data_IF_796234972221
#
_entry.id   IF_796234972221
#
_cell.length_a   1.000
_cell.length_b   1.000
_cell.length_c   1.000
_cell.angle_alpha   90.00
_cell.angle_beta   90.00
_cell.angle_gamma   90.00
#
_symmetry.space_group_name_H-M   'P 1'
#
loop_
_entity.id
_entity.type
_entity.pdbx_description
1 polymer ?
#
# COMPACT_ATOMS: atom_id res chain seq x y z
N UNK A 1 8.50 -28.03 15.33
CA UNK A 1 7.50 -27.03 15.52
C UNK A 1 8.31 -26.27 14.52
N UNK A 2 7.65 -25.59 12.81
CA UNK A 2 8.12 -24.73 11.94
C UNK A 2 8.63 -23.51 12.32
N UNK A 3 9.31 -23.10 12.58
CA UNK A 3 9.79 -21.58 12.95
C UNK A 3 8.68 -20.66 12.16
N UNK A 4 8.84 -19.27 12.80
CA UNK A 4 8.22 -18.13 11.35
C UNK A 4 9.22 -18.39 10.23
N UNK A 5 10.09 -18.08 10.44
CA UNK A 5 11.42 -18.18 9.18
C UNK A 5 10.92 -19.33 8.65
N UNK A 6 11.11 -20.52 9.25
CA UNK A 6 10.85 -21.77 8.21
C UNK A 6 9.28 -21.28 7.12
N UNK A 7 8.15 -21.22 7.80
CA UNK A 7 7.14 -20.53 7.59
C UNK A 7 6.85 -19.34 6.51
N UNK A 8 7.80 -18.47 6.73
CA UNK A 8 8.10 -17.34 5.62
C UNK A 8 9.01 -17.86 4.28
N UNK A 9 9.88 -18.43 4.28
CA UNK A 9 10.67 -19.47 2.96
C UNK A 9 9.79 -20.73 2.30
N UNK A 10 8.72 -20.69 3.42
CA UNK A 10 7.97 -21.80 1.96
C UNK A 10 6.90 -20.73 1.79
N UNK A 11 5.99 -19.92 2.31
CA UNK A 11 5.44 -18.96 1.73
C UNK A 11 6.08 -18.12 0.72
N UNK A 12 7.33 -17.69 0.62
CA UNK A 12 8.22 -17.85 -0.64
C UNK A 12 8.07 -18.71 -1.84
N UNK A 13 8.23 -19.65 -1.68
CA UNK A 13 8.28 -20.87 -2.28
C UNK A 13 7.23 -21.08 -2.94
N UNK A 14 5.99 -21.18 -2.34
CA UNK A 14 4.36 -20.77 -3.19
C UNK A 14 4.80 -19.94 -3.57
N UNK A 15 4.74 -18.68 -3.27
CA UNK A 15 4.69 -17.68 -4.41
C UNK A 15 5.54 -17.64 -6.03
N UNK A 16 6.68 -18.29 -5.49
CA UNK A 16 7.68 -18.26 -6.54
C UNK A 16 6.72 -19.20 -7.75
N UNK A 17 5.84 -20.35 -6.89
CA UNK A 17 5.34 -21.23 -7.73
C UNK A 17 4.09 -20.66 -8.00
N UNK A 18 3.60 -19.75 -7.53
CA UNK A 18 2.81 -19.24 -8.02
C UNK A 18 1.30 -19.79 -7.48
N UNK A 19 1.26 -20.60 -6.44
CA UNK A 19 0.12 -21.07 -5.29
C UNK A 19 0.21 -19.73 -4.02
N UNK A 20 -0.66 -18.63 -4.92
CA UNK A 20 -0.76 -17.39 -4.13
C UNK A 20 -1.75 -17.96 -2.54
N UNK A 21 -2.43 -18.49 -2.82
CA UNK A 21 -3.11 -18.65 -1.60
C UNK A 21 -2.53 -19.72 -0.80
N UNK A 22 -2.01 -20.60 -0.93
CA UNK A 22 -0.86 -21.35 0.17
C UNK A 22 -0.09 -20.34 0.82
N UNK A 23 0.70 -19.76 0.00
CA UNK A 23 1.67 -18.33 0.19
C UNK A 23 1.10 -17.56 1.50
N UNK A 24 -0.01 -17.10 0.93
CA UNK A 24 -0.94 -16.54 2.19
C UNK A 24 -1.20 -17.37 3.48
N UNK A 25 -1.59 -18.36 3.36
CA UNK A 25 -1.83 -19.66 4.83
C UNK A 25 -0.15 -19.38 5.61
N UNK A 26 1.11 -19.87 4.41
CA UNK A 26 2.53 -19.51 4.88
C UNK A 26 2.60 -18.34 5.67
N UNK A 27 2.66 -17.66 5.42
CA UNK A 27 2.56 -16.34 5.73
C UNK A 27 1.88 -15.79 6.85
N UNK A 28 0.63 -16.05 7.15
CA UNK A 28 -0.48 -15.98 8.04
C UNK A 28 -0.26 -16.83 9.13
N UNK A 29 0.33 -17.90 8.76
CA UNK A 29 0.82 -18.57 10.26
C UNK A 29 2.36 -18.31 10.84
N UNK A 30 3.07 -17.35 9.90
CA UNK A 30 4.30 -17.04 10.40
C UNK A 30 4.31 -15.83 11.06
N UNK A 31 3.16 -15.01 10.96
CA UNK A 31 3.16 -13.75 11.64
C UNK A 31 2.19 -14.17 13.00
N UNK A 32 1.31 -14.96 13.18
CA UNK A 32 0.50 -15.80 14.03
C UNK A 32 1.63 -16.20 15.44
N UNK A 33 2.90 -16.80 14.39
CA UNK A 33 3.79 -17.33 15.59
C UNK A 33 4.94 -15.89 15.99
N UNK A 34 5.00 -14.98 15.05
CA UNK A 34 5.25 -13.78 15.78
C UNK A 34 4.73 -12.40 15.47
N UNK A 35 3.97 -11.61 15.84
CA UNK A 35 2.69 -10.64 15.36
C UNK A 35 3.72 -8.98 14.68
N UNK A 36 5.24 -9.16 15.79
CA UNK A 36 6.40 -8.32 15.57
C UNK A 36 6.97 -8.17 14.10
N UNK A 37 6.74 -9.78 13.06
CA UNK A 37 7.19 -9.62 11.98
C UNK A 37 7.51 -8.93 11.25
N UNK A 38 8.01 -7.59 10.74
CA UNK A 38 7.85 -6.56 10.14
C UNK A 38 7.65 -7.21 8.51
N UNK A 39 8.56 -8.24 7.64
CA UNK A 39 8.70 -8.41 6.54
C UNK A 39 7.90 -10.02 6.31
N UNK A 40 7.17 -10.36 7.20
CA UNK A 40 6.05 -11.90 7.28
C UNK A 40 4.88 -10.72 7.28
N UNK A 41 4.41 -9.47 7.19
CA UNK A 41 3.38 -8.92 7.19
C UNK A 41 3.13 -8.02 5.55
N UNK A 42 4.77 -7.61 5.61
CA UNK A 42 4.85 -7.24 4.15
C UNK A 42 4.90 -8.08 3.11
N UNK A 43 5.10 -9.37 3.32
CA UNK A 43 4.95 -10.62 2.06
C UNK A 43 3.72 -10.94 2.20
N UNK A 44 2.70 -11.30 3.15
CA UNK A 44 1.14 -11.49 3.40
C UNK A 44 0.85 -10.32 2.60
N UNK A 45 0.64 -9.11 2.88
CA UNK A 45 0.37 -8.04 2.07
C UNK A 45 -0.03 -8.18 0.29
N UNK A 46 1.10 -8.47 0.34
CA UNK A 46 2.01 -8.58 -1.35
C UNK A 46 1.11 -9.75 -1.91
N UNK A 47 1.13 -10.90 -1.40
CA UNK A 47 0.60 -11.99 -1.30
C UNK A 47 -0.94 -11.90 -1.98
N UNK A 48 -1.19 -11.32 -0.79
CA UNK A 48 -3.10 -10.65 -1.07
C UNK A 48 -3.36 -9.88 -1.93
N UNK A 49 -2.55 -8.70 -2.20
CA UNK A 49 -2.47 -7.67 -3.41
C UNK A 49 -2.84 -8.62 -4.52
N UNK A 50 -1.65 -9.72 -4.77
CA UNK A 50 -1.35 -10.40 -6.27
C UNK A 50 -3.43 -11.26 -6.17
N UNK A 51 -3.61 -11.87 -4.82
CA UNK A 51 -4.75 -12.52 -4.75
C UNK A 51 -6.28 -11.24 -5.52
N UNK A 52 -6.08 -10.18 -5.28
CA UNK A 52 -7.18 -9.10 -5.45
C UNK A 52 -8.09 -8.75 -4.60
N UNK A 53 -7.21 -9.41 -2.73
CA UNK A 53 -8.02 -9.16 -1.94
C UNK A 53 -7.36 -8.11 -0.87
N UNK A 54 -7.92 -6.74 -1.65
CA UNK A 54 -7.26 -5.54 -1.49
C UNK A 54 -7.51 -5.35 0.26
N UNK A 55 -8.72 -5.23 0.79
CA UNK A 55 -8.69 -4.99 2.19
C UNK A 55 -8.01 -5.71 3.47
N UNK A 56 -7.96 -7.32 2.95
CA UNK A 56 -6.83 -7.99 4.11
C UNK A 56 -5.80 -7.39 4.01
N UNK A 57 -5.27 -7.22 2.55
CA UNK A 57 -3.85 -6.03 2.57
C UNK A 57 -3.57 -5.09 3.59
N UNK A 58 -4.52 -4.52 2.86
CA UNK A 58 -4.66 -3.04 3.62
C UNK A 58 -4.28 -3.69 5.35
N UNK A 59 -5.55 -4.47 6.00
CA UNK A 59 -4.79 -4.69 7.35
C UNK A 59 -3.40 -5.19 7.79
N UNK A 60 -3.19 -6.40 6.56
CA UNK A 60 -1.30 -6.17 7.12
C UNK A 60 -0.45 -5.43 6.94
N UNK A 61 -0.84 -5.03 5.58
CA UNK A 61 -0.02 -3.39 5.58
C UNK A 61 -0.28 -2.39 6.90
N UNK A 62 -1.24 -2.05 7.21
CA UNK A 62 -1.25 -1.62 8.63
C UNK A 62 -0.72 -1.97 9.74
N UNK A 63 -0.34 -3.30 10.10
CA UNK A 63 0.40 -4.01 11.04
C UNK A 63 1.93 -3.80 10.97
N UNK A 64 2.12 -3.89 9.35
CA UNK A 64 3.65 -3.66 8.68
C UNK A 64 3.91 -2.05 9.42
N UNK A 65 3.33 -1.29 9.05
CA UNK A 65 3.34 0.01 9.55
C UNK A 65 3.01 0.35 10.97
N UNK A 66 2.81 -0.49 11.67
CA UNK A 66 2.80 -0.51 13.20
C UNK A 66 3.36 -0.87 13.82
N UNK A 67 4.70 -1.73 13.68
CA UNK A 67 5.48 -2.28 13.70
C UNK A 67 6.45 -1.67 13.45
N UNK A 68 6.68 -1.35 12.28
CA UNK A 68 7.85 -0.49 11.69
C UNK A 68 7.49 1.32 11.13
N UNK A 69 6.54 2.31 11.84
CA UNK A 69 6.50 2.51 11.43
C UNK A 69 6.99 4.42 11.01
N UNK A 70 8.73 4.20 10.52
CA UNK A 70 9.63 4.82 10.10
C UNK A 70 9.92 4.20 8.50
N UNK A 71 9.37 2.51 8.64
CA UNK A 71 9.71 2.10 7.28
C UNK A 71 8.91 3.00 6.01
N UNK A 72 9.76 3.21 5.05
CA UNK A 72 8.82 4.31 3.85
C UNK A 72 8.29 2.60 3.44
N UNK A 73 8.75 1.78 2.83
CA UNK A 73 8.23 0.53 2.01
C UNK A 73 7.08 0.13 2.63
N UNK A 74 6.85 0.10 4.22
CA UNK A 74 5.08 -0.32 4.74
C UNK A 74 4.38 0.71 4.08
N UNK A 75 5.07 1.98 4.36
CA UNK A 75 3.45 3.24 4.04
C UNK A 75 3.46 2.97 2.31
N UNK A 76 4.62 2.77 1.83
CA UNK A 76 4.74 3.05 0.10
C UNK A 76 3.58 1.45 -0.08
N UNK A 77 3.79 -0.02 0.65
CA UNK A 77 2.99 -0.75 -0.28
C UNK A 77 1.29 -0.51 0.64
N UNK A 78 0.98 0.15 1.63
CA UNK A 78 -0.53 0.61 2.20
C UNK A 78 -0.84 0.85 1.25
N UNK A 79 -0.29 2.29 0.65
CA UNK A 79 -0.30 3.37 -0.44
C UNK A 79 -1.35 2.73 -1.28
N UNK A 80 -0.62 1.88 -1.94
CA UNK A 80 -0.33 0.68 -3.22
C UNK A 80 -1.89 0.27 -2.70
N UNK A 81 -1.71 -0.60 -2.00
CA UNK A 81 -3.25 -1.49 -1.36
C UNK A 81 -4.47 -0.81 -1.42
N UNK A 82 -4.27 0.56 -1.05
CA UNK A 82 -5.56 1.82 -0.57
C UNK A 82 -5.96 1.93 -2.51
N UNK A 83 -4.64 2.49 -3.08
CA UNK A 83 -5.30 2.70 -4.73
C UNK A 83 -5.68 1.52 -5.31
N UNK A 84 -5.39 0.40 -5.16
CA UNK A 84 -5.78 -1.07 -5.33
C UNK A 84 -7.43 -1.16 -4.77
N UNK A 85 -7.86 -1.26 -3.84
CA UNK A 85 -9.41 -0.83 -3.09
C UNK A 85 -9.77 0.21 -3.83
N UNK A 86 -9.47 1.16 -4.16
CA UNK A 86 -10.27 2.39 -4.57
C UNK A 86 -10.12 3.76 -3.45
N UNK A 87 -9.85 3.55 -2.55
CA UNK A 87 -9.92 4.04 -1.12
C UNK A 87 -8.84 5.40 -1.83
N UNK A 88 -8.84 6.30 -2.52
CA UNK A 88 -8.10 7.19 -2.62
C UNK A 88 -7.32 8.26 -1.56
N UNK A 89 -8.22 8.44 -0.63
CA UNK A 89 -8.14 9.52 0.16
C UNK A 89 -7.32 8.82 1.07
N UNK A 90 -6.87 7.80 1.59
CA UNK A 90 -6.27 6.73 2.66
C UNK A 90 -5.18 6.76 2.18
N UNK A 91 -5.15 6.61 0.89
CA UNK A 91 -3.91 6.03 -0.04
C UNK A 91 -3.07 7.69 -0.11
N UNK A 92 -3.37 8.53 -0.03
CA UNK A 92 -2.97 9.94 -0.58
C UNK A 92 -2.07 10.53 1.33
N UNK A 93 -2.88 9.61 2.13
CA UNK A 93 -2.58 10.01 3.67
C UNK A 93 -1.26 9.23 3.57
N UNK A 94 -0.97 7.52 3.46
CA UNK A 94 0.07 6.86 3.40
C UNK A 94 0.89 7.11 2.99
N UNK A 95 1.10 7.47 1.57
CA UNK A 95 1.82 7.85 0.71
C UNK A 95 2.65 9.32 0.98
N UNK A 96 1.92 10.12 1.75
CA UNK A 96 2.57 11.33 1.83
C UNK A 96 3.30 11.08 3.12
N UNK A 97 2.92 10.05 3.73
CA UNK A 97 3.88 9.63 5.37
C UNK A 97 5.41 8.68 5.02
N UNK A 98 5.45 8.26 3.83
CA UNK A 98 6.11 7.60 2.81
C UNK A 98 6.84 8.77 2.42
N UNK A 99 6.38 9.69 2.22
CA UNK A 99 7.39 10.68 1.37
C UNK A 99 8.04 11.61 2.52
N UNK A 100 7.69 11.76 4.05
CA UNK A 100 7.60 12.61 4.94
C UNK A 100 9.19 11.56 5.37
N UNK A 101 8.68 10.15 5.18
CA UNK A 101 10.08 9.29 5.80
C UNK A 101 11.28 9.76 5.02
N UNK A 102 11.00 9.57 3.88
CA UNK A 102 11.75 9.50 2.53
C UNK A 102 12.94 10.66 3.02
N UNK A 103 12.12 11.99 3.18
CA UNK A 103 13.23 13.17 3.58
C UNK A 103 13.34 13.49 5.06
N UNK A 104 13.72 12.71 5.75
CA UNK A 104 14.11 11.93 6.50
C UNK A 104 13.41 12.58 7.95
N UNK A 105 12.04 12.45 8.03
CA UNK A 105 10.79 12.77 9.21
C UNK A 105 10.46 11.48 9.66
N UNK A 106 10.02 11.60 10.77
CA UNK A 106 9.37 10.58 11.64
C UNK A 106 8.30 10.69 11.96
N UNK A 107 7.68 9.55 11.07
CA UNK A 107 6.38 8.99 11.04
C UNK A 107 5.83 8.22 12.44
N UNK A 108 4.54 9.22 13.45
CA UNK A 108 4.00 7.66 14.39
C UNK A 108 3.05 6.98 13.51
N UNK A 109 2.76 5.83 13.73
CA UNK A 109 1.93 5.14 13.35
C UNK A 109 0.64 5.64 14.15
N UNK A 110 -0.45 6.46 13.96
CA UNK A 110 -1.61 6.57 14.55
C UNK A 110 -2.90 5.77 13.72
N UNK A 111 -3.18 4.58 14.62
CA UNK A 111 -4.42 3.91 13.76
C UNK A 111 -5.63 5.08 13.20
N UNK A 112 -5.74 5.30 12.40
CA UNK A 112 -7.25 6.35 12.26
C UNK A 112 -8.42 5.83 12.51
N UNK A 113 -8.55 6.15 13.96
CA UNK A 113 -9.94 5.74 15.17
C UNK A 113 -11.31 6.34 14.47
N UNK A 114 -11.28 6.83 13.49
CA UNK A 114 -12.60 7.38 13.13
C UNK A 114 -12.80 7.85 11.66
N UNK A 115 -14.08 7.52 10.81
CA UNK A 115 -14.01 7.29 10.03
C UNK A 115 -13.67 8.25 8.71
N UNK A 116 -14.48 8.28 7.71
CA UNK A 116 -13.84 9.23 6.42
C UNK A 116 -13.41 10.88 6.45
N UNK A 117 -12.40 10.62 6.89
CA UNK A 117 -12.00 12.19 7.17
C UNK A 117 -11.91 12.83 5.70
N UNK A 118 -12.87 13.65 5.88
CA UNK A 118 -12.94 14.83 5.11
C UNK A 118 -11.99 15.98 5.46
N UNK A 119 -11.05 15.65 5.32
CA UNK A 119 -10.57 17.12 6.36
C UNK A 119 -8.91 17.24 5.88
N UNK A 120 -8.34 18.30 5.09
CA UNK A 120 -7.32 18.54 4.95
C UNK A 120 -6.66 18.76 6.40
N UNK A 121 -5.16 17.85 6.35
CA UNK A 121 -4.62 18.57 8.09
C UNK A 121 -3.54 19.61 7.30
N UNK A 122 -3.71 20.56 7.96
CA UNK A 122 -2.47 21.77 7.39
C UNK A 122 -1.21 21.37 7.73
N UNK A 123 -1.04 21.28 6.13
CA UNK A 123 0.66 21.34 6.12
C UNK A 123 1.53 22.21 6.17
N UNK A 124 2.05 21.86 7.52
CA UNK A 124 2.95 23.34 7.96
C UNK A 124 4.85 22.44 7.75
N UNK A 125 4.88 22.89 6.39
CA UNK A 125 6.21 23.04 6.06
C UNK A 125 7.72 23.56 6.83
N UNK A 126 8.56 22.98 6.92
CA UNK A 126 10.20 23.67 7.63
C UNK A 126 10.25 24.58 6.64
N UNK A 127 10.58 26.03 7.03
CA UNK A 127 10.98 27.10 6.33
C UNK A 127 12.54 26.74 5.62
N UNK A 128 12.19 26.67 4.20
CA UNK A 128 13.28 26.64 3.65
C UNK A 128 13.74 25.31 2.66
N UNK A 129 12.46 24.93 1.89
CA UNK A 129 12.59 23.83 0.99
C UNK A 129 11.61 23.74 0.27
N UNK A 130 12.58 24.65 -0.95
CA UNK A 130 11.34 25.18 -2.12
C UNK A 130 11.02 23.10 -2.95
N UNK A 131 9.54 23.41 -2.61
CA UNK A 131 9.39 21.85 -3.24
C UNK A 131 9.10 21.86 -4.98
N UNK A 132 9.75 20.69 -5.28
CA UNK A 132 10.01 20.24 -6.72
C UNK A 132 8.21 20.36 -7.14
N UNK A 133 8.33 21.33 -8.26
CA UNK A 133 6.74 21.44 -9.01
C UNK A 133 6.30 19.97 -8.88
N UNK A 134 4.58 20.11 -8.77
CA UNK A 134 3.94 18.43 -9.11
C UNK A 134 4.41 18.13 -10.72
N UNK A 135 5.17 17.15 -10.81
CA UNK A 135 4.98 16.80 -12.36
C UNK A 135 3.30 16.54 -12.84
N UNK A 136 3.09 17.00 -13.73
CA UNK A 136 1.54 16.78 -14.43
C UNK A 136 2.19 15.41 -14.95
N UNK A 137 1.00 14.76 -14.68
CA UNK A 137 0.62 13.58 -14.98
C UNK A 137 -0.10 13.40 -16.23
N UNK A 138 0.05 13.49 -17.49
CA UNK A 138 -0.88 13.90 -18.63
C UNK A 138 -2.36 12.41 -18.17
N UNK A 139 -3.04 12.94 -18.45
CA UNK A 139 -4.10 11.77 -18.05
C UNK A 139 -4.69 11.23 -19.63
N UNK A 140 -4.58 10.35 -19.54
CA UNK A 140 -4.90 9.30 -21.09
C UNK A 140 -6.79 9.81 -21.43
N UNK A 141 -5.96 10.92 -22.70
CA UNK A 141 -7.27 11.06 -23.66
C UNK A 141 -7.93 9.73 -24.14
N UNK A 142 -9.33 9.07 -23.86
CA UNK A 142 -9.60 8.09 -24.65
C UNK A 142 -9.86 8.17 -25.56
N UNK A 143 -9.31 7.35 -26.93
CA UNK A 143 -9.56 7.19 -28.37
C UNK A 143 -10.90 7.96 -28.74
N UNK A 144 -10.72 9.05 -29.88
CA UNK A 144 -11.93 9.30 -30.42
C UNK A 144 -12.95 9.38 -31.11
N UNK A 145 -14.18 8.91 -30.86
CA UNK A 145 -15.38 7.45 -30.95
C UNK A 145 -15.59 8.86 -32.57
N UNK A 146 -15.06 7.76 -33.50
CA UNK A 146 -15.18 8.13 -34.58
C UNK A 146 -16.64 7.99 -35.49
N UNK A 147 -17.11 9.66 -35.62
CA UNK A 147 -18.11 9.78 -36.14
C UNK A 147 -18.43 9.97 -37.19
N UNK A 148 -18.92 9.28 -37.83
CA UNK A 148 -19.24 9.01 -39.06
C UNK A 148 -20.04 10.40 -39.13
N UNK A 149 -19.57 11.19 -40.74
CA UNK A 149 -20.23 12.15 -41.43
C UNK A 149 -21.95 12.09 -42.20
N UNK A 150 -22.89 13.07 -41.42
CA UNK A 150 -24.41 12.95 -41.90
C UNK A 150 -24.75 13.04 -43.59
N UNK A 151 -24.68 12.21 -43.73
CA UNK A 151 -25.30 12.36 -45.47
C UNK A 151 -27.06 13.13 -44.95
N UNK A 152 -27.12 13.78 -45.57
CA UNK A 152 -27.91 14.20 -46.24
C UNK A 152 -28.23 15.03 -47.53
N UNK A 153 -28.25 14.56 -48.76
CA UNK A 153 -28.75 15.00 -49.50
C UNK A 153 -29.19 14.25 -51.10
#
# INVERSE_FOLDING_TARGET
>A
MSTRDDLFDDGNMALAIGELEEAVRCYSESVALDPGFYDGWHALGMAQMKLGRYPEAIEAGLKACEINPNDQMGWTSLSLAYVRDGKIAQAESAGTKAKIISWGGKVKFEVPKDGPVIGRPGMQMPPGATAPAPASVPVPVPPAESAAPPSDT
#
